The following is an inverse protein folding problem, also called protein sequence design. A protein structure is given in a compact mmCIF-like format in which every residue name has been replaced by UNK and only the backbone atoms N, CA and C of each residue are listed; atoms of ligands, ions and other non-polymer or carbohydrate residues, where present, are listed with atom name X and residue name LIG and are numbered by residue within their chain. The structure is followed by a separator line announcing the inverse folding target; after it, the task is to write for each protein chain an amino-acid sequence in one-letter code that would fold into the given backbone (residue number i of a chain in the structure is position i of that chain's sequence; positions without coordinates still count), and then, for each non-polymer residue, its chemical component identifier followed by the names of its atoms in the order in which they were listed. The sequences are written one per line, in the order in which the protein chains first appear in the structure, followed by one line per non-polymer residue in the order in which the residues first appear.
data_IF_205277889011
#
_entry.id   IF_205277889011
#
_cell.length_a   1.000
_cell.length_b   1.000
_cell.length_c   1.000
_cell.angle_alpha   90.00
_cell.angle_beta   90.00
_cell.angle_gamma   90.00
#
_symmetry.space_group_name_H-M   'P 1'
#
loop_
_entity.id
_entity.type
_entity.pdbx_description
1 polymer ?
#
# COMPACT_ATOMS: atom_id res chain seq x y z
N UNK A 1 -13.95 -0.14 -45.73
CA UNK A 1 -13.13 0.88 -45.35
C UNK A 1 -13.35 1.23 -44.11
N UNK A 2 -11.97 1.56 -43.36
CA UNK A 2 -12.19 1.85 -42.03
C UNK A 2 -12.53 2.23 -40.99
N UNK A 3 -12.49 1.15 -39.90
CA UNK A 3 -12.31 2.57 -38.58
C UNK A 3 -11.61 1.39 -37.59
N UNK A 4 -10.18 0.76 -37.78
CA UNK A 4 -9.68 0.82 -36.49
C UNK A 4 -9.09 2.40 -36.17
N UNK A 5 -9.02 2.39 -34.54
CA UNK A 5 -8.50 2.78 -33.74
C UNK A 5 -8.44 2.93 -32.26
N UNK A 6 -7.11 2.93 -31.39
CA UNK A 6 -7.33 3.18 -30.34
C UNK A 6 -7.87 2.90 -29.14
N UNK A 7 -7.99 1.48 -28.61
CA UNK A 7 -8.15 1.28 -27.03
C UNK A 7 -6.95 0.80 -26.46
N UNK A 8 -5.64 1.67 -26.88
CA UNK A 8 -4.45 1.77 -25.73
C UNK A 8 -4.39 2.69 -24.73
N UNK A 9 -5.63 2.97 -24.22
CA UNK A 9 -5.41 3.79 -22.84
C UNK A 9 -4.99 3.38 -22.10
N UNK A 10 -3.76 2.70 -20.87
CA UNK A 10 -3.46 3.00 -19.65
C UNK A 10 -3.22 1.60 -19.07
N UNK A 11 -2.09 1.11 -19.84
CA UNK A 11 -0.95 0.29 -19.24
C UNK A 11 0.40 1.48 -19.46
N UNK A 12 -0.05 2.46 -17.89
CA UNK A 12 1.26 3.09 -18.02
C UNK A 12 2.06 1.91 -17.02
N UNK A 13 2.99 1.30 -18.24
CA UNK A 13 4.43 0.55 -17.75
C UNK A 13 4.73 1.76 -16.27
N UNK A 14 3.60 0.90 -15.44
CA UNK A 14 4.69 1.41 -14.07
C UNK A 14 5.95 0.82 -14.05
N UNK A 15 6.97 1.56 -13.45
CA UNK A 15 8.03 0.92 -12.85
C UNK A 15 8.20 -0.10 -11.85
N UNK A 16 8.26 -1.41 -12.80
CA UNK A 16 8.12 -3.25 -11.83
C UNK A 16 8.48 -1.92 -10.40
N UNK A 17 9.61 -1.35 -10.15
CA UNK A 17 10.86 -0.92 -8.96
C UNK A 17 9.71 0.12 -8.35
N UNK A 18 9.87 0.07 -6.70
CA UNK A 18 9.65 1.37 -5.98
C UNK A 18 9.00 0.60 -4.95
N UNK A 19 8.42 1.41 -3.97
CA UNK A 19 7.75 0.98 -2.86
C UNK A 19 6.41 0.86 -2.38
N UNK A 20 5.64 -0.70 -1.94
CA UNK A 20 4.92 -0.64 -1.07
C UNK A 20 4.99 -0.36 0.20
N UNK A 21 3.76 0.47 0.61
CA UNK A 21 4.01 1.35 1.69
C UNK A 21 2.55 1.39 2.55
N UNK A 22 2.62 2.08 4.15
CA UNK A 22 1.57 1.26 4.22
C UNK A 22 1.57 2.57 5.17
N UNK A 23 0.43 3.40 5.13
CA UNK A 23 0.02 4.64 5.62
C UNK A 23 -0.87 4.56 7.29
N UNK A 24 -0.53 4.91 8.33
CA UNK A 24 -1.55 4.57 9.35
C UNK A 24 -2.09 6.50 9.76
N UNK A 25 -3.88 6.15 10.27
CA UNK A 25 -4.24 7.64 10.43
C UNK A 25 -3.71 7.54 11.82
N UNK A 26 -3.15 9.01 12.33
CA UNK A 26 -3.32 9.59 13.43
C UNK A 26 -4.51 9.46 14.28
N UNK A 27 -4.94 8.53 14.73
CA UNK A 27 -5.80 8.76 15.72
C UNK A 27 -5.47 8.52 17.20
N UNK A 28 -6.51 9.38 18.14
CA UNK A 28 -6.70 9.28 19.39
C UNK A 28 -5.91 7.50 20.03
N UNK A 29 -5.22 8.02 20.96
CA UNK A 29 -4.23 6.44 21.08
C UNK A 29 -5.28 5.48 21.72
N UNK A 30 -6.34 5.78 22.08
CA UNK A 30 -7.05 4.34 22.54
C UNK A 30 -8.43 3.42 21.55
N UNK A 31 -8.22 4.22 20.54
CA UNK A 31 -8.83 3.69 19.60
C UNK A 31 -8.25 2.76 18.04
N UNK A 32 -8.83 1.95 17.43
CA UNK A 32 -8.49 1.27 16.58
C UNK A 32 -7.40 2.30 15.74
N UNK A 33 -6.81 1.71 14.98
CA UNK A 33 -5.22 2.51 14.34
C UNK A 33 -6.15 1.80 12.79
N UNK A 34 -6.50 3.04 11.74
CA UNK A 34 -6.72 2.78 10.38
C UNK A 34 -5.70 2.95 9.59
N UNK A 35 -5.27 1.47 8.93
CA UNK A 35 -4.59 1.69 7.94
C UNK A 35 -4.56 1.41 6.40
N UNK A 36 -3.63 2.07 5.51
CA UNK A 36 -4.08 2.07 4.09
C UNK A 36 -2.39 1.77 3.47
N UNK A 37 -3.06 0.12 2.43
CA UNK A 37 -1.55 0.36 1.47
C UNK A 37 -1.89 0.67 0.32
N UNK A 38 -0.47 1.71 -0.11
CA UNK A 38 0.05 2.56 -0.85
C UNK A 38 1.33 1.72 -1.71
N UNK A 39 1.11 2.29 -3.02
CA UNK A 39 2.44 2.13 -3.80
C UNK A 39 2.45 3.25 -4.40
N UNK A 40 4.16 3.53 -4.40
CA UNK A 40 4.70 4.70 -5.03
C UNK A 40 6.23 4.50 -5.36
N UNK A 41 6.99 5.23 -6.51
CA UNK A 41 8.15 5.18 -6.64
C UNK A 41 8.90 6.38 -5.58
N UNK A 42 8.53 7.32 -4.87
CA UNK A 42 8.46 8.52 -3.63
C UNK A 42 7.40 8.08 -2.50
N UNK A 43 7.08 7.56 -1.43
CA UNK A 43 6.40 7.33 -0.52
C UNK A 43 5.77 8.34 0.16
N UNK A 44 7.01 9.25 0.43
CA UNK A 44 6.64 10.83 1.19
C UNK A 44 5.84 11.71 0.85
N UNK A 45 6.35 11.96 -0.94
CA UNK A 45 5.31 13.14 -1.37
C UNK A 45 4.18 12.53 -1.59
N UNK A 46 4.25 11.06 -1.93
CA UNK A 46 2.54 10.31 -2.47
C UNK A 46 1.71 10.86 -1.18
N UNK A 47 2.61 10.51 0.39
CA UNK A 47 1.59 10.88 1.79
C UNK A 47 1.05 12.25 1.96
N UNK A 48 2.27 13.30 0.92
CA UNK A 48 1.53 14.33 0.79
C UNK A 48 0.36 15.32 0.64
N UNK A 49 0.44 14.24 -0.69
CA UNK A 49 -0.39 14.86 -1.81
C UNK A 49 -1.73 14.31 -1.25
N UNK A 50 -2.22 13.08 -0.50
CA UNK A 50 -3.19 12.19 0.11
C UNK A 50 -3.66 12.78 0.88
N UNK A 51 -2.93 13.66 2.16
CA UNK A 51 -2.88 14.62 3.09
C UNK A 51 -3.72 15.70 2.48
N UNK A 52 -3.35 16.59 1.54
CA UNK A 52 -3.91 17.81 0.97
C UNK A 52 -5.28 17.61 1.03
N UNK A 53 -6.23 16.38 0.51
CA UNK A 53 -7.52 15.95 0.36
C UNK A 53 -8.30 15.37 1.30
N UNK A 54 -7.47 14.71 2.35
CA UNK A 54 -7.72 13.56 4.08
C UNK A 54 -7.75 14.72 4.91
N UNK A 55 -9.45 14.78 5.32
CA UNK A 55 -9.45 15.02 6.66
C UNK A 55 -8.60 14.72 7.99
N UNK A 56 -8.48 13.09 7.56
CA UNK A 56 -7.54 12.21 8.50
C UNK A 56 -6.09 12.78 8.49
N UNK A 57 -5.21 12.85 9.31
CA UNK A 57 -3.64 13.09 9.50
C UNK A 57 -3.34 11.88 9.36
N UNK A 58 -2.72 11.68 8.50
CA UNK A 58 -1.78 10.60 7.92
C UNK A 58 -0.31 10.06 8.09
N UNK A 59 0.29 9.80 8.28
CA UNK A 59 1.34 9.17 8.57
C UNK A 59 1.91 7.66 8.13
N UNK A 60 3.36 8.16 7.69
CA UNK A 60 3.87 7.07 6.56
C UNK A 60 4.20 6.53 7.48
N UNK A 61 3.97 4.67 7.90
CA UNK A 61 3.93 3.78 9.26
C UNK A 61 5.31 2.71 8.48
N UNK A 62 5.07 2.29 7.56
CA UNK A 62 6.14 1.51 6.32
C UNK A 62 6.45 1.76 5.39
N UNK A 63 7.75 1.19 4.45
CA UNK A 63 8.09 1.65 3.54
C UNK A 63 8.67 0.36 3.13
N UNK A 64 8.47 -0.35 1.45
CA UNK A 64 9.33 -1.57 1.50
C UNK A 64 9.60 -1.10 0.26
N UNK A 65 11.00 -1.37 -0.32
CA UNK A 65 11.36 -1.23 -1.44
C UNK A 65 10.98 -2.75 -2.35
N UNK A 66 10.76 -3.18 -3.70
CA UNK A 66 10.45 -4.19 -4.18
C UNK A 66 10.57 -3.45 -5.74
N UNK A 67 11.16 -4.84 -6.11
CA UNK A 67 10.85 -5.24 -7.83
C UNK A 67 9.56 -5.21 -8.50
N UNK A 68 8.59 -5.39 -8.07
CA UNK A 68 7.31 -5.82 -8.35
C UNK A 68 6.11 -4.91 -7.12
N UNK A 69 5.73 -3.65 -7.45
CA UNK A 69 4.96 -2.97 -7.10
C UNK A 69 3.55 -3.32 -7.14
N UNK A 70 2.91 -3.65 -8.15
CA UNK A 70 1.84 -4.08 -8.18
C UNK A 70 1.14 -5.31 -7.91
N UNK A 71 2.46 -6.20 -8.14
CA UNK A 71 2.11 -7.38 -7.53
C UNK A 71 2.28 -7.95 -6.02
N UNK A 72 3.18 -7.23 -5.17
CA UNK A 72 3.65 -6.82 -4.01
C UNK A 72 2.05 -6.29 -3.19
N UNK A 73 1.69 -5.24 -3.70
CA UNK A 73 0.47 -4.38 -3.21
C UNK A 73 -0.61 -4.99 -3.41
N UNK A 74 -0.98 -6.07 -4.60
CA UNK A 74 -2.25 -7.04 -4.37
C UNK A 74 -1.77 -8.06 -3.66
N UNK A 75 -0.87 -8.59 -3.14
CA UNK A 75 -0.75 -9.73 -1.97
C UNK A 75 -0.50 -9.47 -0.71
N UNK A 76 0.18 -7.98 -0.33
CA UNK A 76 -0.40 -7.52 0.77
C UNK A 76 -1.90 -7.22 0.65
N UNK A 77 -2.46 -6.50 -0.04
CA UNK A 77 -3.88 -6.23 0.37
C UNK A 77 -4.87 -7.61 0.19
N UNK A 78 -4.63 -8.27 -0.36
CA UNK A 78 -5.03 -10.14 -0.52
C UNK A 78 -5.19 -10.27 1.09
N UNK A 79 -3.28 -10.21 1.62
CA UNK A 79 -3.25 -11.08 2.91
C UNK A 79 -3.84 -10.28 3.94
N UNK A 80 -3.89 -8.62 4.42
CA UNK A 80 -4.74 -8.24 4.80
C UNK A 80 -6.18 -8.06 4.48
N UNK A 81 -7.22 -8.84 4.26
CA UNK A 81 -8.50 -8.48 3.66
C UNK A 81 -9.25 -9.27 5.05
N UNK A 82 -8.56 -9.83 6.03
CA UNK A 82 -9.49 -9.90 7.01
C UNK A 82 -9.68 -8.53 8.01
N UNK A 83 -8.91 -7.90 7.85
CA UNK A 83 -8.55 -6.47 8.35
C UNK A 83 -9.83 -5.63 7.94
N UNK A 84 -10.13 -5.73 6.75
CA UNK A 84 -11.02 -4.25 5.63
C UNK A 84 -11.74 -3.85 6.75
N UNK A 85 -11.59 -2.71 6.56
CA UNK A 85 -12.78 -1.85 6.99
C UNK A 85 -14.47 -1.66 6.44
N UNK A 86 -14.79 -2.40 7.78
CA UNK A 86 -16.54 -2.75 6.92
C UNK A 86 -17.37 -1.29 6.97
N UNK A 87 -16.73 0.11 7.79
CA UNK A 87 -17.43 1.11 8.13
C UNK A 87 -17.37 2.20 7.49
N UNK A 88 -17.60 2.10 6.25
CA UNK A 88 -17.84 3.56 5.36
C UNK A 88 -16.02 3.84 5.16
N UNK A 89 -15.06 3.05 4.28
CA UNK A 89 -13.91 3.40 4.21
C UNK A 89 -13.35 2.96 3.37
N UNK A 90 -14.49 2.26 2.29
CA UNK A 90 -14.48 1.75 0.54
C UNK A 90 -13.21 0.62 1.22
N UNK A 91 -12.75 -0.47 0.25
CA UNK A 91 -11.89 -1.33 -0.11
C UNK A 91 -10.42 -1.07 -0.05
N UNK A 92 -10.12 0.13 0.70
CA UNK A 92 -8.79 0.66 0.75
C UNK A 92 -7.91 0.25 2.20
N UNK A 93 -9.08 0.49 3.19
CA UNK A 93 -8.65 1.12 4.26
C UNK A 93 -8.82 -0.56 5.44
N UNK A 94 -7.97 -0.69 6.02
CA UNK A 94 -7.78 -1.61 7.32
C UNK A 94 -7.94 -1.45 8.50
N UNK A 95 -8.17 -1.75 9.35
CA UNK A 95 -8.73 -1.72 10.74
C UNK A 95 -8.25 -2.95 11.73
N UNK A 96 -7.03 -2.18 12.51
CA UNK A 96 -7.04 -3.30 13.84
C UNK A 96 -6.90 -2.64 14.85
N UNK A 97 -7.55 -3.10 16.17
CA UNK A 97 -7.19 -2.76 17.42
C UNK A 97 -6.00 -2.81 18.12
N UNK A 98 -5.43 -2.31 18.76
CA UNK A 98 -4.22 -2.45 19.59
C UNK A 98 -3.87 -3.55 19.85
N UNK A 99 -4.50 -4.75 20.16
CA UNK A 99 -3.87 -6.52 20.04
C UNK A 99 -3.73 -7.05 18.37
N UNK A 100 -4.38 -6.45 17.86
CA UNK A 100 -4.29 -6.66 16.13
C UNK A 100 -3.32 -5.77 14.78
N UNK A 101 -2.68 -4.41 15.71
CA UNK A 101 -1.40 -3.72 15.17
C UNK A 101 -0.36 -4.96 14.92
N UNK A 102 0.06 -5.36 16.13
CA UNK A 102 1.43 -6.32 15.65
C UNK A 102 1.11 -7.41 14.40
N UNK A 103 -0.20 -8.28 14.17
CA UNK A 103 -0.09 -9.04 13.46
C UNK A 103 -0.18 -8.37 11.95
N UNK A 104 -0.88 -7.50 11.79
CA UNK A 104 -1.43 -6.50 11.00
C UNK A 104 -0.08 -6.12 9.95
N UNK A 105 0.75 -5.49 10.72
CA UNK A 105 1.83 -5.62 10.40
C UNK A 105 2.68 -6.42 9.89
N UNK A 106 2.86 -7.63 10.76
CA UNK A 106 3.65 -8.76 10.06
C UNK A 106 3.50 -9.37 9.12
N UNK A 107 1.99 -9.53 9.07
CA UNK A 107 1.53 -10.03 7.90
C UNK A 107 1.27 -9.27 6.15
N UNK A 108 1.60 -7.74 6.41
CA UNK A 108 1.82 -6.82 5.62
C UNK A 108 3.55 -6.77 5.04
N UNK A 109 4.19 -7.29 6.07
CA UNK A 109 6.08 -7.14 5.73
C UNK A 109 6.14 -9.17 4.94
N UNK A 110 5.25 -10.04 5.69
CA UNK A 110 5.43 -11.35 5.19
C UNK A 110 5.10 -11.31 3.91
N UNK A 111 3.80 -10.82 3.39
CA UNK A 111 3.50 -10.26 2.01
C UNK A 111 4.85 -9.95 0.88
N UNK A 112 4.90 -8.58 1.26
CA UNK A 112 6.06 -7.99 0.72
C UNK A 112 7.27 -8.25 0.40
N UNK A 113 7.70 -9.21 1.62
CA UNK A 113 8.87 -9.41 1.76
C UNK A 113 9.72 -10.60 0.25
N UNK A 114 8.76 -11.00 -0.27
CA UNK A 114 8.79 -11.86 -1.14
C UNK A 114 9.05 -11.11 -2.53
N UNK A 115 8.52 -9.98 -2.48
CA UNK A 115 9.31 -9.18 -3.52
C UNK A 115 10.09 -8.14 -4.08
N UNK A 116 11.44 -8.21 -2.55
CA UNK A 116 12.35 -7.52 -2.26
C UNK A 116 13.15 -7.71 -3.39
N UNK A 117 13.86 -6.42 -3.55
CA UNK A 117 15.51 -7.17 -4.37
C UNK A 117 16.12 -8.20 -3.69
N UNK A 118 16.39 -9.07 -4.62
CA UNK A 118 17.70 -10.09 -4.24
C UNK A 118 19.04 -9.03 -4.29
N UNK A 119 19.44 -8.99 -2.97
CA UNK A 119 21.07 -8.48 -2.72
C UNK A 119 21.63 -9.61 -3.52
N UNK A 120 22.26 -9.23 -4.87
CA UNK A 120 22.96 -9.85 -5.81
C UNK A 120 24.57 -9.65 -4.20
N UNK A 121 24.24 -10.51 -4.07
CA UNK A 121 26.05 -10.15 -3.21
C UNK A 121 26.99 -10.38 -4.24
N UNK A 122 28.07 -9.01 -4.41
CA UNK A 122 28.83 -9.12 -5.50
C UNK A 122 30.07 -10.24 -4.41
N UNK A 123 30.32 -10.80 -5.90
CA UNK A 123 31.59 -11.99 -5.69
C UNK A 123 32.87 -11.43 -6.04
#
# INVERSE_FOLDING_TARGET
MAAGDGLSKRFSAMSLNGYVYLVVEENDPKGPLNYKVGLSENPHVRVGKLQTGNPRKLRLFLECKVDNMSAAERSAKQALVHYKCRLGGGTEWYTAGPEEEEDLIKTFEKAVHRYKPVKKQQK
#
